data_IF_935288896154
#
_entry.id   IF_935288896154
#
_cell.length_a   1.000
_cell.length_b   1.000
_cell.length_c   1.000
_cell.angle_alpha   90.00
_cell.angle_beta   90.00
_cell.angle_gamma   90.00
#
_symmetry.space_group_name_H-M   'P 1'
#
loop_
_entity.id
_entity.type
_entity.pdbx_description
1 polymer ?
#
# COMPACT_ATOMS: atom_id res chain seq x y z
N UNK A 1 -41.31 47.29 -42.07
CA UNK A 1 -39.86 47.84 -40.89
C UNK A 1 -40.25 47.52 -39.60
N UNK A 2 -39.32 47.19 -39.29
CA UNK A 2 -38.58 46.27 -37.94
C UNK A 2 -39.45 46.42 -36.66
N UNK A 3 -39.86 45.18 -35.81
CA UNK A 3 -39.44 44.77 -34.67
C UNK A 3 -37.85 44.31 -34.26
N UNK A 4 -37.49 45.14 -33.03
CA UNK A 4 -36.87 43.83 -32.24
C UNK A 4 -37.53 44.46 -30.18
N UNK A 5 -37.00 43.79 -29.43
CA UNK A 5 -36.23 42.35 -29.00
C UNK A 5 -36.97 42.25 -27.39
N UNK A 6 -37.15 40.98 -27.05
CA UNK A 6 -37.40 40.75 -25.64
C UNK A 6 -36.47 40.58 -25.08
N UNK A 7 -35.99 41.17 -24.02
CA UNK A 7 -34.78 40.22 -23.10
C UNK A 7 -34.88 39.60 -22.12
N UNK A 8 -35.30 38.34 -22.78
CA UNK A 8 -35.20 37.00 -22.11
C UNK A 8 -33.65 36.94 -21.68
N UNK A 9 -33.11 36.38 -20.33
CA UNK A 9 -32.20 36.27 -19.87
C UNK A 9 -32.12 35.18 -19.89
N UNK A 10 -31.27 34.15 -20.59
CA UNK A 10 -31.06 32.90 -20.80
C UNK A 10 -30.19 32.50 -19.77
N UNK A 11 -30.78 31.77 -18.66
CA UNK A 11 -30.13 30.57 -17.57
C UNK A 11 -29.23 30.14 -18.13
N UNK A 12 -27.82 29.93 -18.17
CA UNK A 12 -26.78 29.67 -18.56
C UNK A 12 -27.20 28.13 -17.89
N UNK A 13 -27.17 27.07 -19.21
CA UNK A 13 -27.03 25.65 -18.65
C UNK A 13 -25.22 25.57 -18.62
N UNK A 14 -24.52 25.78 -18.04
CA UNK A 14 -23.45 25.29 -17.69
C UNK A 14 -22.99 24.66 -17.02
N UNK A 15 -23.29 22.96 -18.02
CA UNK A 15 -22.86 21.47 -17.83
C UNK A 15 -22.59 21.32 -16.90
N UNK A 16 -22.51 20.18 -15.88
CA UNK A 16 -22.50 19.18 -15.88
C UNK A 16 -21.69 18.48 -16.41
N UNK A 17 -20.63 18.24 -16.20
CA UNK A 17 -19.71 17.34 -17.05
C UNK A 17 -18.21 17.75 -16.69
N UNK A 18 -18.23 17.21 -15.10
CA UNK A 18 -16.91 16.74 -14.29
C UNK A 18 -17.06 15.38 -14.55
N UNK A 19 -16.91 14.96 -16.11
CA UNK A 19 -16.02 13.72 -16.35
C UNK A 19 -15.20 13.20 -15.34
N UNK A 20 -15.45 12.21 -14.17
CA UNK A 20 -14.10 12.05 -13.54
C UNK A 20 -13.29 11.25 -14.25
N UNK A 21 -12.50 11.80 -14.71
CA UNK A 21 -10.99 11.52 -15.99
C UNK A 21 -10.42 9.80 -14.77
N UNK A 22 -10.69 9.08 -15.60
CA UNK A 22 -10.40 7.41 -14.92
C UNK A 22 -9.21 7.64 -14.81
N UNK A 23 -8.91 7.56 -13.70
CA UNK A 23 -7.17 7.25 -13.14
C UNK A 23 -6.53 6.36 -13.82
N UNK A 24 -5.73 6.34 -14.41
CA UNK A 24 -4.97 5.18 -15.17
C UNK A 24 -3.54 4.80 -14.50
N UNK A 25 -3.18 3.76 -13.50
CA UNK A 25 -2.49 4.19 -13.06
C UNK A 25 -0.73 3.42 -14.11
N UNK A 26 -1.24 3.05 -15.44
CA UNK A 26 -0.11 2.26 -16.53
C UNK A 26 -0.48 1.05 -16.42
N UNK A 27 1.03 0.83 -16.81
CA UNK A 27 1.29 -0.94 -16.87
C UNK A 27 1.29 -2.21 -18.06
N UNK A 28 1.80 -2.84 -18.57
CA UNK A 28 1.52 -3.44 -19.94
C UNK A 28 0.89 -4.63 -19.51
N UNK A 29 1.03 -5.42 -18.40
CA UNK A 29 1.10 -6.81 -18.44
C UNK A 29 -0.20 -7.22 -16.99
N UNK A 30 -0.66 -7.51 -17.38
CA UNK A 30 -2.35 -7.37 -16.49
C UNK A 30 -2.84 -9.01 -16.28
N UNK A 31 -2.39 -10.28 -15.80
CA UNK A 31 -2.72 -11.06 -15.90
C UNK A 31 -3.52 -11.77 -14.82
N UNK A 32 -4.79 -12.84 -15.17
CA UNK A 32 -5.57 -13.40 -14.50
C UNK A 32 -4.89 -13.54 -13.28
N UNK A 33 -5.73 -13.21 -12.24
CA UNK A 33 -5.89 -14.39 -10.54
C UNK A 33 -5.60 -15.82 -10.70
N UNK A 34 -5.19 -16.06 -9.70
CA UNK A 34 -5.59 -17.94 -9.98
C UNK A 34 -7.03 -18.28 -9.65
N UNK A 35 -7.70 -19.40 -10.28
CA UNK A 35 -9.22 -19.83 -10.14
C UNK A 35 -9.25 -20.06 -8.78
N UNK A 36 -8.51 -20.32 -7.47
CA UNK A 36 -8.96 -20.13 -6.48
C UNK A 36 -9.52 -19.26 -5.67
N UNK A 37 -8.73 -17.84 -6.27
CA UNK A 37 -9.22 -16.95 -5.36
C UNK A 37 -10.20 -15.84 -5.40
N UNK A 38 -10.32 -15.50 -4.22
CA UNK A 38 -11.55 -14.52 -3.81
C UNK A 38 -10.68 -13.17 -3.73
N UNK A 39 -10.80 -12.36 -4.29
CA UNK A 39 -10.22 -10.72 -4.18
C UNK A 39 -11.13 -9.54 -4.18
N UNK A 40 -10.63 -8.92 -3.41
CA UNK A 40 -11.10 -7.67 -2.89
C UNK A 40 -10.51 -6.66 -2.81
N UNK A 41 -11.01 -5.59 -3.04
CA UNK A 41 -9.64 -4.22 -2.91
C UNK A 41 -10.76 -3.03 -2.66
N UNK A 42 -10.08 -2.42 -1.88
CA UNK A 42 -10.75 -1.09 -1.19
C UNK A 42 -10.19 0.14 -2.05
N UNK A 43 -10.48 1.11 -2.60
CA UNK A 43 -10.14 2.10 -3.07
C UNK A 43 -10.58 3.49 -2.79
N UNK A 44 -10.41 4.86 -2.60
CA UNK A 44 -10.88 5.60 -2.38
C UNK A 44 -11.68 5.98 -3.39
N UNK A 45 -13.20 6.83 -2.79
CA UNK A 45 -13.85 7.32 -3.96
C UNK A 45 -13.55 8.06 -4.93
N UNK A 46 -12.43 8.79 -5.12
CA UNK A 46 -11.70 9.62 -6.29
C UNK A 46 -10.84 8.83 -6.93
N UNK A 47 -11.02 7.12 -7.14
CA UNK A 47 -10.42 5.93 -7.16
C UNK A 47 -9.11 6.24 -7.62
N UNK A 48 -8.03 7.27 -7.28
CA UNK A 48 -6.77 7.41 -7.19
C UNK A 48 -5.95 6.66 -6.29
N UNK A 49 -6.80 6.25 -4.84
CA UNK A 49 -5.59 5.22 -4.11
C UNK A 49 -6.48 3.78 -3.90
N UNK A 50 -5.56 2.96 -3.62
CA UNK A 50 -5.92 1.84 -3.29
C UNK A 50 -5.63 1.47 -1.79
N UNK A 51 -5.93 1.43 -1.01
CA UNK A 51 -5.66 1.74 0.21
C UNK A 51 -5.57 0.18 1.13
N UNK A 52 -6.35 -1.11 0.06
CA UNK A 52 -6.07 -2.65 0.64
C UNK A 52 -6.58 -3.45 -0.52
N UNK A 53 -5.82 -4.50 -0.64
CA UNK A 53 -5.99 -5.40 -1.41
C UNK A 53 -6.07 -6.76 -0.67
N UNK A 54 -7.13 -7.71 -0.82
CA UNK A 54 -7.16 -9.04 -0.13
C UNK A 54 -7.30 -9.89 -1.40
N UNK A 55 -6.29 -11.15 -1.52
CA UNK A 55 -6.88 -12.21 -2.16
C UNK A 55 -6.83 -13.51 -1.62
N UNK A 56 -7.82 -14.16 -1.22
CA UNK A 56 -8.06 -14.98 -0.27
C UNK A 56 -8.63 -16.68 -1.09
N UNK A 57 -8.02 -17.60 -0.82
CA UNK A 57 -7.99 -18.95 -1.56
C UNK A 57 -8.23 -19.85 -0.26
N UNK A 58 -8.26 -19.82 0.89
CA UNK A 58 -8.63 -20.78 2.16
C UNK A 58 -8.79 -20.07 3.36
N UNK A 59 -10.30 -19.62 3.55
CA UNK A 59 -10.40 -18.93 4.40
C UNK A 59 -10.46 -19.31 5.95
N UNK A 60 -9.75 -20.77 6.13
CA UNK A 60 -9.42 -20.75 7.40
C UNK A 60 -7.98 -21.31 7.59
N UNK A 61 -7.41 -20.44 7.02
CA UNK A 61 -5.40 -20.47 6.97
C UNK A 61 -5.19 -19.26 7.49
N UNK A 62 -4.43 -18.95 7.87
CA UNK A 62 -3.43 -17.86 8.40
C UNK A 62 -3.23 -16.96 7.52
N UNK A 63 -3.37 -15.47 7.40
CA UNK A 63 -3.15 -14.94 6.28
C UNK A 63 -1.74 -13.71 6.48
N UNK A 64 -1.03 -13.40 5.77
CA UNK A 64 0.07 -12.76 5.56
C UNK A 64 -0.04 -11.28 4.86
N UNK A 65 0.36 -10.12 5.80
CA UNK A 65 -0.01 -9.10 4.67
C UNK A 65 1.40 -8.51 4.62
N UNK A 66 1.22 -7.87 3.08
CA UNK A 66 2.29 -7.59 2.20
C UNK A 66 2.43 -5.87 1.99
N UNK A 67 3.62 -4.95 2.71
CA UNK A 67 3.78 -3.92 2.66
C UNK A 67 4.46 -3.45 1.68
N UNK A 68 4.31 -3.21 0.03
CA UNK A 68 4.87 -3.21 -0.71
C UNK A 68 4.79 -0.99 -1.11
N UNK A 69 5.52 -0.59 -2.00
CA UNK A 69 5.85 0.69 -2.58
C UNK A 69 4.56 1.55 -2.52
N UNK A 70 3.79 1.34 -3.45
CA UNK A 70 2.73 1.80 -3.89
C UNK A 70 2.00 0.90 -4.81
N UNK A 71 1.00 0.90 -4.89
CA UNK A 71 -0.20 0.30 -5.80
C UNK A 71 0.24 0.54 -7.50
N UNK A 72 0.13 -0.54 -8.20
CA UNK A 72 0.09 -0.61 -9.67
C UNK A 72 -1.06 -0.41 -10.35
N UNK A 73 -1.37 -1.71 -10.88
CA UNK A 73 -2.73 -2.06 -12.52
C UNK A 73 -3.82 -3.01 -11.59
N UNK A 74 -3.13 -3.46 -10.57
CA UNK A 74 -3.96 -4.61 -10.24
C UNK A 74 -5.63 -4.09 -9.70
N UNK A 75 -6.24 -5.05 -9.58
CA UNK A 75 -7.46 -4.73 -9.25
C UNK A 75 -8.64 -6.06 -8.94
N UNK A 76 -9.52 -5.83 -9.19
CA UNK A 76 -10.52 -7.19 -9.02
C UNK A 76 -10.27 -7.85 -10.05
N UNK A 77 -10.39 -7.83 -11.55
CA UNK A 77 -10.04 -8.15 -12.45
C UNK A 77 -8.58 -8.75 -12.73
N UNK A 78 -7.94 -8.70 -12.58
CA UNK A 78 -6.26 -9.04 -12.33
C UNK A 78 -5.59 -8.54 -11.61
N UNK A 79 -4.34 -9.33 -11.35
CA UNK A 79 -3.19 -9.43 -10.56
C UNK A 79 -1.99 -8.49 -11.32
N UNK A 80 -1.08 -8.17 -10.71
CA UNK A 80 0.30 -7.87 -11.36
C UNK A 80 1.49 -9.07 -10.93
N UNK A 81 2.69 -8.95 -11.99
CA UNK A 81 3.95 -9.57 -11.52
C UNK A 81 4.11 -9.91 -10.05
N UNK A 82 4.21 -8.55 -8.81
CA UNK A 82 4.30 -8.59 -7.87
C UNK A 82 3.56 -9.58 -6.57
N UNK A 83 2.11 -9.30 -7.46
CA UNK A 83 0.90 -9.65 -6.03
C UNK A 83 1.03 -11.43 -7.02
N UNK A 84 1.08 -11.76 -8.13
CA UNK A 84 1.57 -13.02 -7.72
C UNK A 84 2.65 -13.65 -7.41
N UNK A 85 3.80 -13.04 -6.82
CA UNK A 85 4.85 -13.10 -6.32
C UNK A 85 4.65 -13.41 -5.18
N UNK A 86 4.33 -12.34 -4.43
CA UNK A 86 3.69 -12.73 -3.15
C UNK A 86 2.64 -13.59 -2.54
N UNK A 87 1.60 -14.07 -3.62
CA UNK A 87 0.96 -15.13 -3.68
C UNK A 87 1.81 -16.68 -3.66
N UNK A 88 2.55 -16.69 -4.13
CA UNK A 88 3.17 -17.43 -4.23
C UNK A 88 3.94 -17.76 -3.14
N UNK A 89 4.44 -16.92 -2.51
CA UNK A 89 5.41 -17.15 -1.32
C UNK A 89 4.62 -17.31 0.01
N UNK A 90 3.40 -16.71 0.00
CA UNK A 90 2.22 -16.84 1.14
C UNK A 90 1.69 -18.65 0.45
N UNK A 91 1.53 -19.01 -0.40
CA UNK A 91 1.12 -20.44 -0.45
C UNK A 91 2.62 -21.28 0.10
N UNK A 92 3.20 -21.15 -0.43
CA UNK A 92 4.64 -21.56 -0.57
C UNK A 92 5.02 -22.10 1.28
N UNK A 93 4.24 -21.15 2.00
CA UNK A 93 4.22 -21.32 4.07
C UNK A 93 3.44 -21.33 4.50
N UNK A 94 2.37 -21.94 3.29
CA UNK A 94 0.96 -22.61 3.71
C UNK A 94 0.05 -21.42 4.49
N UNK A 95 -0.44 -20.46 4.21
CA UNK A 95 -0.83 -19.55 4.43
C UNK A 95 -1.99 -19.52 3.43
N UNK A 96 -3.49 -19.03 4.06
CA UNK A 96 -5.08 -19.29 3.10
C UNK A 96 -5.09 -17.80 2.52
N UNK A 97 -4.09 -16.81 2.42
CA UNK A 97 -4.46 -15.84 1.47
C UNK A 97 -3.47 -14.67 1.75
N UNK A 98 -3.59 -13.37 0.89
CA UNK A 98 -2.35 -12.45 1.11
C UNK A 98 -3.52 -11.16 1.38
N UNK A 99 -2.93 -10.20 2.01
CA UNK A 99 -3.46 -8.68 2.23
C UNK A 99 -1.94 -7.98 1.51
N UNK A 100 -2.52 -7.01 0.78
CA UNK A 100 -1.59 -6.21 0.64
C UNK A 100 -2.08 -4.61 1.03
N UNK A 101 -0.76 -4.20 1.80
CA UNK A 101 -1.02 -2.54 2.25
C UNK A 101 0.42 -2.05 1.35
N UNK A 102 0.18 -0.82 0.89
CA UNK A 102 1.48 0.20 0.47
C UNK A 102 1.59 1.07 1.09
N UNK A 103 2.87 1.91 1.10
CA UNK A 103 3.52 2.74 1.96
C UNK A 103 2.84 4.00 1.43
N UNK A 104 2.62 3.63 0.41
CA UNK A 104 1.69 5.08 -0.08
C UNK A 104 0.89 4.75 -1.12
N UNK A 105 -0.68 4.89 -0.82
CA UNK A 105 -1.68 4.47 -1.44
C UNK A 105 -2.21 4.81 -2.83
N UNK A 106 -1.24 5.95 -3.46
CA UNK A 106 -1.39 6.49 -4.51
C UNK A 106 -0.96 5.43 -5.40
N UNK A 107 -1.83 5.21 -6.45
CA UNK A 107 -1.98 4.44 -7.44
C UNK A 107 -0.82 4.72 -8.55
N UNK A 108 -0.02 4.28 -8.54
CA UNK A 108 1.15 4.55 -10.16
C UNK A 108 2.08 3.64 -10.62
N UNK A 109 2.15 3.23 -11.74
CA UNK A 109 3.30 2.43 -12.34
C UNK A 109 4.54 3.22 -12.27
N UNK A 110 4.28 4.57 -12.60
CA UNK A 110 5.48 4.94 -12.42
C UNK A 110 5.65 5.89 -11.31
N UNK A 111 6.70 5.30 -10.26
CA UNK A 111 6.77 6.19 -8.63
C UNK A 111 7.14 7.38 -8.68
N UNK A 112 7.76 8.23 -9.90
CA UNK A 112 7.83 9.68 -9.90
C UNK A 112 7.01 10.19 -9.76
N UNK A 113 5.55 9.42 -10.35
CA UNK A 113 4.37 10.21 -9.75
C UNK A 113 3.89 10.77 -8.22
N UNK A 114 4.56 9.80 -8.07
CA UNK A 114 4.32 10.30 -6.46
C UNK A 114 5.11 11.47 -5.66
N UNK A 115 6.10 12.05 -6.49
CA UNK A 115 6.32 13.20 -6.05
C UNK A 115 5.36 14.45 -6.75
N UNK A 116 4.67 14.30 -7.44
CA UNK A 116 3.59 14.86 -7.94
C UNK A 116 2.05 15.43 -7.27
N UNK A 117 1.95 14.21 -6.89
CA UNK A 117 0.44 14.18 -5.85
C UNK A 117 0.98 14.49 -4.14
N UNK A 118 0.28 15.89 -3.79
CA UNK A 118 0.09 16.12 -2.69
C UNK A 118 -0.16 15.45 -0.91
N UNK A 119 -0.77 14.82 -1.11
CA UNK A 119 -0.71 13.45 -0.11
C UNK A 119 -0.10 11.90 -1.39
N UNK A 120 0.96 11.34 -1.34
CA UNK A 120 0.99 10.17 -2.11
C UNK A 120 0.32 9.33 -0.91
N UNK A 121 0.44 9.31 0.74
CA UNK A 121 0.34 8.23 1.98
C UNK A 121 -1.26 8.07 1.96
N UNK A 122 -2.01 8.86 1.61
CA UNK A 122 -3.50 8.99 1.46
C UNK A 122 -4.16 8.97 2.57
N UNK A 123 -5.35 9.60 2.83
CA UNK A 123 -6.15 10.03 4.48
C UNK A 123 -6.30 8.47 5.08
N UNK A 124 -6.62 7.67 4.49
CA UNK A 124 -7.24 6.49 5.63
C UNK A 124 -6.06 5.27 5.26
N UNK A 125 -5.05 5.26 4.70
CA UNK A 125 -3.88 4.12 4.53
C UNK A 125 -3.29 3.70 5.61
N UNK A 126 -2.90 4.79 6.75
CA UNK A 126 -2.33 4.03 8.09
C UNK A 126 -3.42 3.34 8.91
N UNK A 127 -4.77 3.56 9.07
CA UNK A 127 -6.12 3.15 9.72
C UNK A 127 -6.10 1.44 8.84
N UNK A 128 -5.96 1.62 7.74
CA UNK A 128 -6.52 0.27 6.96
C UNK A 128 -5.11 -0.47 6.47
N UNK A 129 -3.84 -0.25 7.12
CA UNK A 129 -2.69 -1.16 7.26
C UNK A 129 -2.61 -1.73 8.56
N UNK A 130 -3.36 -1.40 9.50
CA UNK A 130 -3.32 -1.25 11.05
C UNK A 130 -4.41 -2.15 10.97
N UNK A 131 -5.55 -2.13 10.58
CA UNK A 131 -6.84 -3.18 10.33
C UNK A 131 -6.21 -4.43 9.65
N UNK A 132 -5.76 -4.33 8.76
CA UNK A 132 -4.95 -5.98 8.09
C UNK A 132 -4.07 -6.29 8.69
N UNK A 133 -3.11 -5.22 9.49
CA UNK A 133 -2.05 -6.27 10.46
C UNK A 133 -2.69 -6.44 11.64
N UNK A 134 -3.68 -6.28 11.99
CA UNK A 134 -4.56 -7.09 13.26
C UNK A 134 -5.47 -8.46 12.97
N UNK A 135 -5.46 -8.65 11.34
CA UNK A 135 -5.72 -9.91 10.89
C UNK A 135 -5.28 -10.80 10.45
N UNK A 136 -3.47 -10.29 10.04
CA UNK A 136 -2.32 -10.96 9.42
C UNK A 136 -1.46 -11.74 11.02
N UNK A 137 -1.43 -12.94 10.17
CA UNK A 137 -0.45 -13.50 11.18
C UNK A 137 0.95 -13.07 10.99
N UNK A 138 1.54 -12.54 9.94
CA UNK A 138 2.83 -11.90 9.44
C UNK A 138 2.46 -10.61 8.72
N UNK A 139 3.44 -10.05 9.17
CA UNK A 139 3.32 -8.96 8.30
C UNK A 139 4.99 -8.27 7.50
N UNK A 140 4.66 -8.52 6.34
CA UNK A 140 6.27 -8.47 5.54
C UNK A 140 6.63 -7.23 5.37
N UNK A 141 7.46 -6.06 5.60
CA UNK A 141 8.36 -5.11 4.96
C UNK A 141 8.89 -5.64 3.50
N UNK A 142 8.90 -4.90 2.91
CA UNK A 142 8.27 -5.00 1.26
C UNK A 142 8.61 -4.28 0.30
N UNK A 143 8.79 -2.64 0.90
CA UNK A 143 9.12 -1.44 0.17
C UNK A 143 9.38 -1.38 -0.93
N UNK A 144 10.94 -1.69 -0.61
CA UNK A 144 11.72 -1.57 -1.82
C UNK A 144 12.02 0.13 -1.37
N UNK A 145 12.80 1.06 -2.43
CA UNK A 145 12.81 2.04 -2.42
C UNK A 145 12.05 3.22 -3.27
N UNK A 146 11.42 3.99 -2.50
CA UNK A 146 10.60 5.05 -3.22
C UNK A 146 11.57 6.14 -3.59
N UNK A 147 10.88 6.87 -4.67
CA UNK A 147 11.67 8.30 -4.86
C UNK A 147 11.91 9.00 -3.29
N UNK A 148 13.49 8.90 -3.41
CA UNK A 148 14.39 9.77 -1.87
C UNK A 148 13.26 10.46 -1.16
N UNK A 149 13.04 11.59 -1.58
CA UNK A 149 11.94 12.59 -1.03
C UNK A 149 11.11 11.47 0.23
N UNK A 150 10.80 10.49 -0.24
CA UNK A 150 9.30 9.57 0.16
C UNK A 150 9.92 8.55 0.87
N UNK A 151 11.39 8.65 1.21
CA UNK A 151 11.77 7.18 2.15
C UNK A 151 11.48 7.26 3.51
N UNK A 152 11.51 8.39 3.86
CA UNK A 152 11.15 8.60 5.69
C UNK A 152 9.94 7.58 5.49
N UNK A 153 9.15 7.73 5.20
CA UNK A 153 7.78 7.42 5.42
C UNK A 153 7.36 5.49 5.59
N UNK A 154 8.60 5.03 4.89
CA UNK A 154 8.78 3.30 5.29
C UNK A 154 9.42 3.16 6.29
N UNK A 155 10.16 3.93 6.80
CA UNK A 155 10.54 3.99 8.36
C UNK A 155 9.22 4.26 9.56
N UNK A 156 8.64 5.23 9.04
CA UNK A 156 7.27 5.61 9.85
C UNK A 156 6.13 5.02 10.05
N UNK A 157 5.79 4.06 9.11
CA UNK A 157 5.26 2.22 8.84
C UNK A 157 5.83 1.64 9.62
N UNK A 158 6.95 1.18 9.51
CA UNK A 158 8.04 0.64 10.72
C UNK A 158 7.62 0.57 11.94
N UNK A 159 8.09 1.88 12.58
CA UNK A 159 7.53 2.02 13.78
C UNK A 159 5.86 2.39 14.05
N UNK A 160 5.54 2.28 12.96
CA UNK A 160 3.75 2.45 13.45
C UNK A 160 3.70 0.57 13.70
N UNK A 161 4.30 -0.07 12.86
CA UNK A 161 3.83 -1.16 13.60
C UNK A 161 4.56 -2.20 14.16
N UNK A 162 5.32 -1.60 14.87
CA UNK A 162 6.79 -1.62 16.17
C UNK A 162 6.20 -3.14 16.97
N UNK A 163 4.96 -3.41 17.34
CA UNK A 163 4.28 -3.90 18.33
C UNK A 163 3.95 -5.55 17.80
N UNK A 164 3.57 -5.17 16.33
CA UNK A 164 3.14 -6.67 15.41
C UNK A 164 3.88 -7.86 15.74
N UNK A 165 3.58 -8.60 16.54
CA UNK A 165 4.07 -10.03 16.68
C UNK A 165 4.86 -10.86 15.54
N UNK A 166 4.30 -10.47 14.12
CA UNK A 166 4.59 -11.53 12.93
C UNK A 166 5.61 -10.41 12.05
N UNK A 167 5.79 -8.89 12.88
CA UNK A 167 6.59 -8.52 11.92
C UNK A 167 8.36 -8.47 11.26
N UNK A 168 7.95 -8.58 10.01
CA UNK A 168 9.20 -9.48 9.39
C UNK A 168 9.66 -8.65 7.84
N UNK A 169 10.54 -9.01 7.56
CA UNK A 169 11.08 -8.94 5.90
C UNK A 169 11.69 -10.28 5.07
N UNK A 170 11.99 -10.34 3.62
CA UNK A 170 12.65 -11.26 3.54
C UNK A 170 14.06 -11.08 2.77
N UNK A 171 14.59 -9.71 3.33
CA UNK A 171 15.92 -9.49 2.48
C UNK A 171 15.71 -7.79 3.10
N UNK A 172 17.05 -7.34 3.32
CA UNK A 172 17.46 -5.99 3.70
C UNK A 172 18.47 -5.51 2.57
N UNK A 173 18.33 -4.34 2.00
CA UNK A 173 19.46 -4.00 1.02
C UNK A 173 20.59 -3.45 2.32
N UNK A 174 22.00 -2.96 1.67
CA UNK A 174 23.02 -2.36 2.59
C UNK A 174 22.45 -1.53 3.74
N UNK A 175 21.66 -1.03 3.16
CA UNK A 175 21.21 0.81 3.76
C UNK A 175 20.07 0.45 4.84
N UNK A 176 19.42 -1.07 5.33
CA UNK A 176 18.48 -1.79 5.70
C UNK A 176 17.00 -1.45 5.30
N UNK A 177 17.00 -1.11 4.17
CA UNK A 177 15.98 -1.20 3.34
C UNK A 177 15.16 -2.50 2.63
N UNK A 178 13.66 -3.07 2.87
CA UNK A 178 13.72 -3.91 2.57
C UNK A 178 13.18 -4.08 1.01
N UNK A 179 14.13 -5.19 0.48
CA UNK A 179 14.11 -5.34 -0.90
C UNK A 179 12.71 -6.01 -1.41
N UNK A 180 12.58 -5.44 -2.50
CA UNK A 180 11.23 -5.74 -3.18
C UNK A 180 11.10 -7.18 -3.80
N UNK A 181 9.71 -7.84 -3.27
CA UNK A 181 9.76 -9.49 -3.28
C UNK A 181 10.21 -9.66 -4.84
N UNK A 182 9.70 -9.16 -5.75
CA UNK A 182 9.64 -9.49 -7.09
C UNK A 182 10.74 -10.37 -8.01
N UNK A 183 11.81 -9.90 -7.58
CA UNK A 183 13.37 -11.30 -8.37
C UNK A 183 13.70 -11.59 -6.96
N UNK A 184 13.42 -11.57 -5.99
CA UNK A 184 13.80 -12.70 -4.99
C UNK A 184 13.85 -13.95 -4.68
N UNK A 185 14.94 -15.28 -4.37
CA UNK A 185 14.49 -16.63 -4.53
C UNK A 185 13.26 -16.77 -4.10
N UNK A 186 12.73 -17.87 -4.47
CA UNK A 186 11.15 -18.50 -3.47
C UNK A 186 11.35 -19.06 -2.74
N UNK A 187 12.20 -19.84 -2.42
CA UNK A 187 12.87 -20.13 -0.96
C UNK A 187 13.23 -19.47 0.16
N UNK A 188 13.12 -18.23 0.26
CA UNK A 188 12.80 -17.35 1.27
C UNK A 188 12.19 -17.54 2.19
N UNK A 189 12.07 -17.23 3.53
CA UNK A 189 11.28 -17.38 4.88
C UNK A 189 11.44 -15.90 5.38
N UNK A 190 10.20 -15.52 5.90
CA UNK A 190 9.92 -13.95 6.53
C UNK A 190 11.28 -14.81 7.66
N UNK A 191 12.03 -13.51 8.04
CA UNK A 191 12.89 -12.92 9.47
C UNK A 191 12.51 -11.88 9.90
N UNK A 192 12.44 -12.31 11.44
CA UNK A 192 11.53 -11.40 12.02
C UNK A 192 12.29 -9.91 11.98
N UNK A 193 11.39 -8.91 12.31
CA UNK A 193 12.09 -7.70 12.18
C UNK A 193 12.42 -7.46 13.61
N UNK A 194 13.67 -7.12 14.16
CA UNK A 194 14.00 -6.46 15.28
C UNK A 194 13.84 -5.28 15.46
N UNK A 195 13.43 -4.14 15.92
CA UNK A 195 13.14 -3.36 16.68
C UNK A 195 14.44 -2.54 17.88
N UNK A 196 15.66 -2.16 16.76
CA UNK A 196 16.55 -1.40 17.90
C UNK A 196 15.77 -0.77 18.88
N UNK A 197 15.59 -0.78 20.32
CA UNK A 197 15.52 -0.02 20.97
C UNK A 197 15.81 0.82 20.94
N UNK A 198 15.26 2.28 21.28
CA UNK A 198 16.07 3.87 21.45
C UNK A 198 16.53 3.74 22.92
N UNK A 199 17.41 3.46 23.01
CA UNK A 199 17.80 3.84 24.68
C UNK A 199 17.26 4.74 25.10
N UNK A 200 16.45 4.36 26.23
CA UNK A 200 16.15 5.75 26.89
C UNK A 200 17.34 6.31 27.88
N UNK A 201 17.73 6.77 27.85
CA UNK A 201 18.51 7.72 28.63
C UNK A 201 17.64 7.62 30.18
N UNK A 202 18.06 6.89 31.24
CA UNK A 202 17.72 7.30 32.08
C UNK A 202 18.45 8.36 32.88
N UNK A 203 17.56 9.69 32.84
CA UNK A 203 18.17 10.97 33.52
C UNK A 203 18.78 11.01 35.02
N UNK A 204 19.39 9.77 35.26
CA UNK A 204 18.94 9.39 36.96
C UNK A 204 19.81 11.41 37.66
N UNK A 205 18.50 10.93 38.57
CA UNK A 205 18.34 12.65 38.98
C UNK A 205 18.75 12.43 40.35
N UNK A 206 20.38 13.20 40.52
CA UNK A 206 21.21 13.73 41.36
C UNK A 206 20.29 14.60 42.13
N UNK A 207 19.81 13.57 43.17
CA UNK A 207 19.68 14.40 44.41
C UNK A 207 20.56 15.12 44.88
N UNK A 208 20.90 16.41 45.37
CA UNK A 208 22.09 17.05 45.97
C UNK A 208 21.37 17.79 46.61
N UNK A 209 21.36 17.19 48.02
CA UNK A 209 20.95 17.55 49.07
C UNK A 209 22.41 18.28 49.99
N UNK A 210 22.13 19.17 50.25
CA UNK A 210 23.42 19.78 51.35
C UNK A 210 23.68 20.75 51.07
#
# INVERSE_FOLDING_TARGET
>A
PHRPDAAGFPLRSDDMNSATQVHDPGGKVRPAWPADSHVTAGFSDCQQYRYQLREIWAPGLPLVLWLLMNPSVACLDYSDPTLRKTGKFARAWGYGGQLVGNVHAYRATDKTRLLQVADPVGPENDRLILEMAAEAQTVVLAFGQPPKALRPRGQQLTQLLRRHPGLSYLRLAKDGTPVHPLYLPDSLKPVRYEIKGTRTRRVTDRKGQG
#
